data_IF_235660136277
#
_entry.id   IF_235660136277
#
_cell.length_a   1.000
_cell.length_b   1.000
_cell.length_c   1.000
_cell.angle_alpha   90.00
_cell.angle_beta   90.00
_cell.angle_gamma   90.00
#
_symmetry.space_group_name_H-M   'P 1'
#
loop_
_entity.id
_entity.type
_entity.pdbx_description
1 polymer ?
#
# COMPACT_ATOMS: atom_id res chain seq x y z
N UNK A 1 4.75 -18.68 10.81
CA UNK A 1 5.07 -17.77 9.86
C UNK A 1 3.58 -17.37 9.17
N UNK A 2 3.11 -18.71 8.11
CA UNK A 2 1.99 -18.95 7.69
C UNK A 2 1.06 -17.90 8.00
N UNK A 3 0.17 -17.93 9.15
CA UNK A 3 -0.98 -17.33 9.71
C UNK A 3 -0.49 -15.60 9.50
N UNK A 4 0.46 -15.57 9.88
CA UNK A 4 0.99 -13.92 9.92
C UNK A 4 0.94 -13.28 8.01
N UNK A 5 1.28 -14.11 7.27
CA UNK A 5 1.42 -13.96 5.58
C UNK A 5 -0.10 -14.13 5.55
N UNK A 6 -1.05 -14.58 5.88
CA UNK A 6 -2.32 -14.67 5.61
C UNK A 6 -3.30 -13.59 6.34
N UNK A 7 -2.54 -12.98 7.13
CA UNK A 7 -3.35 -11.75 7.47
C UNK A 7 -2.99 -10.04 6.67
N UNK A 8 -1.70 -10.11 6.13
CA UNK A 8 -1.13 -9.50 5.36
C UNK A 8 -1.64 -9.43 3.91
N UNK A 9 -2.23 -10.70 3.30
CA UNK A 9 -2.71 -11.00 2.46
C UNK A 9 -3.75 -10.43 2.28
N UNK A 10 -4.70 -10.62 3.66
CA UNK A 10 -6.15 -9.94 3.63
C UNK A 10 -6.14 -8.47 3.57
N UNK A 11 -5.17 -7.83 4.07
CA UNK A 11 -5.29 -6.13 4.10
C UNK A 11 -5.17 -5.48 2.46
N UNK A 12 -4.26 -6.32 1.78
CA UNK A 12 -3.72 -6.18 0.30
C UNK A 12 -5.20 -6.72 -0.23
N UNK A 13 -5.86 -7.44 0.30
CA UNK A 13 -7.05 -7.84 -0.44
C UNK A 13 -8.06 -7.06 -0.43
N UNK A 14 -8.58 -6.70 0.79
CA UNK A 14 -9.72 -5.56 1.15
C UNK A 14 -9.17 -4.32 0.54
N UNK A 15 -7.76 -3.98 0.62
CA UNK A 15 -7.61 -2.81 -0.32
C UNK A 15 -7.99 -2.56 -1.75
N UNK A 16 -7.89 -3.73 -2.27
CA UNK A 16 -8.15 -3.53 -3.97
C UNK A 16 -9.42 -4.26 -4.25
N UNK A 17 -10.12 -4.50 -3.19
CA UNK A 17 -11.21 -4.97 -3.32
C UNK A 17 -12.45 -3.65 -2.91
N UNK A 18 -12.03 -2.43 -2.04
CA UNK A 18 -12.07 -1.35 -2.12
C UNK A 18 -12.32 -0.47 -2.90
N UNK A 19 -11.03 -0.47 -3.49
CA UNK A 19 -10.30 0.23 -4.73
C UNK A 19 -11.29 0.10 -5.86
N UNK A 20 -11.60 -1.73 -5.99
CA UNK A 20 -12.25 -1.60 -7.35
C UNK A 20 -13.40 -1.39 -7.35
N UNK A 21 -14.67 -1.06 -6.04
CA UNK A 21 -15.99 -1.11 -5.98
C UNK A 21 -16.26 0.33 -6.20
N UNK A 22 -15.23 0.95 -5.45
CA UNK A 22 -15.82 2.83 -4.96
C UNK A 22 -14.82 3.63 -5.38
N UNK A 23 -13.93 3.17 -6.35
CA UNK A 23 -12.72 4.26 -6.38
C UNK A 23 -11.55 4.77 -5.20
N UNK A 24 -10.77 5.45 -6.24
CA UNK A 24 -9.49 5.75 -4.80
C UNK A 24 -9.58 6.73 -3.93
N UNK A 25 -10.30 7.50 -4.29
CA UNK A 25 -10.99 8.81 -3.21
C UNK A 25 -11.67 8.11 -2.06
N UNK A 26 -12.78 7.24 -2.49
CA UNK A 26 -13.83 7.14 -1.31
C UNK A 26 -13.00 5.98 -0.42
N UNK A 27 -12.37 5.09 -1.12
CA UNK A 27 -11.83 4.01 -0.41
C UNK A 27 -10.08 4.42 0.30
N UNK A 28 -9.74 5.60 0.39
CA UNK A 28 -8.94 5.95 0.95
C UNK A 28 -9.99 7.07 2.39
N UNK A 29 -11.03 7.07 2.56
CA UNK A 29 -12.05 7.71 3.62
C UNK A 29 -12.69 6.45 3.94
N UNK A 30 -12.24 4.95 3.59
CA UNK A 30 -13.17 3.70 3.76
C UNK A 30 -13.02 3.54 5.75
N UNK A 31 -14.31 3.65 6.16
CA UNK A 31 -14.30 3.25 7.84
C UNK A 31 -14.03 2.14 8.08
N UNK A 32 -14.27 0.87 7.17
CA UNK A 32 -13.80 -0.22 7.13
C UNK A 32 -12.27 -0.78 7.42
N UNK A 33 -11.85 0.04 6.26
CA UNK A 33 -10.32 0.15 6.13
C UNK A 33 -9.68 0.62 7.33
N UNK A 34 -9.81 1.94 7.45
CA UNK A 34 -9.27 2.59 8.57
C UNK A 34 -9.37 1.56 10.05
N UNK A 35 -10.75 0.59 10.20
CA UNK A 35 -10.64 -0.36 11.38
C UNK A 35 -9.88 -1.26 11.09
N UNK A 36 -9.93 -1.72 10.08
CA UNK A 36 -9.24 -2.94 10.09
C UNK A 36 -7.31 -2.90 9.87
N UNK A 37 -6.96 -1.72 9.80
CA UNK A 37 -5.82 -1.00 9.83
C UNK A 37 -5.66 -0.86 11.09
N UNK A 38 -6.00 -0.13 12.24
CA UNK A 38 -6.22 0.14 13.72
C UNK A 38 -5.90 -1.27 14.28
N UNK A 39 -6.74 -2.21 13.78
CA UNK A 39 -6.56 -3.81 14.57
C UNK A 39 -5.43 -4.40 13.95
N UNK A 40 -4.64 -4.39 12.98
CA UNK A 40 -3.23 -4.67 12.37
C UNK A 40 -2.43 -4.39 13.24
N UNK A 41 -1.86 -5.68 13.00
CA UNK A 41 -0.29 -5.22 13.54
C UNK A 41 0.84 -4.62 13.26
N UNK A 42 1.62 -4.20 13.16
CA UNK A 42 2.64 -3.20 12.59
C UNK A 42 3.70 -4.03 11.93
N UNK A 43 3.62 -5.56 12.08
CA UNK A 43 4.50 -6.50 11.54
C UNK A 43 3.70 -6.57 9.96
N UNK A 44 1.98 -7.07 9.77
CA UNK A 44 1.26 -6.97 8.84
C UNK A 44 0.97 -5.50 7.90
N UNK A 45 1.32 -4.58 8.59
CA UNK A 45 1.13 -3.39 8.21
C UNK A 45 1.89 -3.20 7.33
N UNK A 46 3.15 -3.38 8.00
CA UNK A 46 4.60 -3.24 7.31
C UNK A 46 4.83 -4.08 5.52
N UNK A 47 4.40 -5.61 6.25
CA UNK A 47 4.36 -6.53 4.86
C UNK A 47 3.53 -6.02 3.75
N UNK A 48 1.94 -5.50 4.35
CA UNK A 48 1.25 -5.18 3.18
C UNK A 48 1.82 -4.06 2.55
N UNK A 49 1.82 -2.85 3.06
CA UNK A 49 2.95 -1.68 2.47
C UNK A 49 4.09 -2.07 1.94
N UNK A 50 4.85 -2.96 1.69
CA UNK A 50 6.14 -3.65 1.17
C UNK A 50 5.83 -4.43 0.02
N UNK A 51 4.63 -5.10 -0.13
CA UNK A 51 4.27 -5.77 -0.91
C UNK A 51 3.35 -5.09 -2.27
N UNK A 52 2.86 -3.85 -1.87
CA UNK A 52 1.91 -2.59 -1.96
C UNK A 52 3.11 -1.93 -3.01
N UNK A 53 3.92 -1.32 -2.64
CA UNK A 53 5.14 -0.30 -2.86
C UNK A 53 5.89 -1.19 -3.69
N UNK A 54 6.18 -2.57 -3.95
CA UNK A 54 6.51 -3.22 -4.71
C UNK A 54 5.74 -3.35 -6.36
N UNK A 55 4.62 -3.80 -5.81
CA UNK A 55 3.72 -3.69 -6.96
C UNK A 55 3.61 -2.48 -7.66
N UNK A 56 3.91 -1.41 -7.12
CA UNK A 56 3.79 -0.13 -7.43
C UNK A 56 4.81 0.57 -8.41
N UNK A 57 6.18 -0.16 -8.24
CA UNK A 57 7.54 0.40 -8.16
C UNK A 57 7.51 1.60 -9.45
N UNK A 58 6.75 0.71 -10.35
CA UNK A 58 7.68 1.53 -11.96
C UNK A 58 6.14 2.44 -12.04
N UNK A 59 5.58 2.39 -11.67
CA UNK A 59 3.76 3.32 -11.38
C UNK A 59 4.09 4.81 -11.00
N UNK A 60 3.47 5.92 -11.41
CA UNK A 60 3.70 6.79 -11.04
C UNK A 60 2.27 6.93 -10.07
N UNK A 61 2.60 7.98 -9.24
CA UNK A 61 0.99 7.84 -7.84
C UNK A 61 0.37 9.04 -8.43
N UNK A 62 -0.44 8.80 -8.08
CA UNK A 62 -1.70 10.13 -8.39
C UNK A 62 -1.54 11.71 -8.07
N UNK A 63 -1.22 12.36 -8.52
CA UNK A 63 -1.13 14.13 -8.08
C UNK A 63 -2.55 14.35 -7.76
N UNK A 64 -3.55 14.06 -6.96
CA UNK A 64 -4.23 14.79 -6.71
C UNK A 64 -4.34 14.68 -5.00
N UNK A 65 -3.56 14.06 -4.33
CA UNK A 65 -3.63 13.64 -3.44
C UNK A 65 -2.19 14.48 -2.46
N UNK A 66 -3.08 15.12 -1.32
CA UNK A 66 -1.46 16.23 -0.87
C UNK A 66 -1.47 15.72 0.69
N UNK A 67 -0.40 15.78 1.02
CA UNK A 67 -0.37 15.27 2.40
C UNK A 67 0.79 14.21 3.32
N UNK A 68 0.68 13.50 4.58
CA UNK A 68 1.72 12.41 4.96
C UNK A 68 1.57 11.16 4.28
N UNK A 69 0.18 10.67 3.87
CA UNK A 69 0.02 9.58 3.39
C UNK A 69 0.60 9.98 1.81
N UNK A 70 0.46 11.01 0.68
CA UNK A 70 1.62 10.86 -0.47
C UNK A 70 2.69 10.86 -0.16
N UNK A 71 3.45 11.95 0.64
CA UNK A 71 4.58 11.32 0.93
C UNK A 71 5.18 9.72 1.58
N UNK A 72 4.20 9.12 2.55
CA UNK A 72 4.70 8.10 2.26
C UNK A 72 4.61 6.76 1.16
N UNK A 73 3.72 7.38 0.53
CA UNK A 73 3.46 6.30 -0.83
C UNK A 73 4.94 6.56 -1.56
N UNK A 74 5.33 8.07 -1.53
CA UNK A 74 6.04 8.38 -2.30
C UNK A 74 7.74 7.56 -2.09
N UNK A 75 7.63 7.94 -0.73
CA UNK A 75 8.78 7.09 -0.51
C UNK A 75 9.66 5.40 -0.63
N UNK A 76 7.97 4.93 -0.47
CA UNK A 76 7.61 3.42 -0.43
C UNK A 76 8.04 2.97 -1.53
N UNK A 77 7.62 3.76 -2.36
CA UNK A 77 7.79 3.73 -3.81
C UNK A 77 9.34 3.75 -4.53
N UNK A 78 9.99 4.48 -4.16
CA UNK A 78 10.69 5.22 -4.47
C UNK A 78 11.93 3.62 -3.97
N UNK A 79 11.70 3.58 -2.79
CA UNK A 79 12.69 2.66 -2.14
C UNK A 79 12.65 1.70 -2.71
N UNK A 80 11.28 0.79 -3.10
CA UNK A 80 11.12 -0.31 -3.80
C UNK A 80 11.64 -0.39 -5.10
N UNK A 81 11.73 0.87 -5.87
CA UNK A 81 12.47 0.80 -7.24
C UNK A 81 13.91 0.77 -7.08
N UNK A 82 14.68 1.81 -6.28
CA UNK A 82 15.92 0.98 -6.25
C UNK A 82 15.90 -0.05 -5.39
N UNK A 83 15.67 -1.04 -4.63
CA UNK A 83 15.48 -1.91 -4.51
C UNK A 83 15.58 -3.12 -5.77
N UNK A 84 14.80 -3.36 -6.27
CA UNK A 84 14.89 -3.46 -7.43
C UNK A 84 15.78 -3.68 -8.43
N UNK A 85 16.43 -2.48 -8.95
CA UNK A 85 17.55 -2.12 -9.07
C UNK A 85 18.60 -2.84 -8.76
N UNK A 86 18.99 -3.33 -7.38
CA UNK A 86 20.25 -3.99 -6.67
C UNK A 86 19.96 -5.17 -6.60
N UNK A 87 19.03 -5.99 -7.10
CA UNK A 87 18.85 -7.32 -7.68
C UNK A 87 18.91 -8.06 -6.12
N UNK A 88 18.43 -7.90 -5.39
CA UNK A 88 18.91 -8.46 -3.37
C UNK A 88 17.63 -8.76 -3.04
N UNK A 89 16.80 -9.69 -3.25
CA UNK A 89 16.03 -10.66 -1.95
C UNK A 89 14.48 -10.14 -2.22
N UNK A 90 13.87 -10.10 -1.20
CA UNK A 90 12.65 -9.67 -1.04
C UNK A 90 12.81 -8.03 -0.76
N UNK A 91 11.71 -7.48 -1.32
CA UNK A 91 11.79 -5.82 -0.15
C UNK A 91 10.73 -6.20 0.55
N UNK A 92 11.33 -5.28 1.70
CA UNK A 92 10.88 -5.37 3.14
C UNK A 92 10.79 -3.67 3.69
N UNK A 93 9.86 -3.51 4.89
CA UNK A 93 9.69 -2.45 5.42
C UNK A 93 9.74 -2.73 6.94
N UNK A 94 10.63 -1.88 7.68
CA UNK A 94 10.36 -1.88 9.57
C UNK A 94 8.96 -2.45 9.57
N UNK A 95 8.49 -3.06 10.17
CA UNK A 95 7.65 -2.15 11.14
C UNK A 95 7.72 -1.26 12.08
N UNK A 96 6.82 -0.23 12.04
CA UNK A 96 6.84 1.17 13.03
C UNK A 96 5.47 1.38 13.64
N UNK A 97 5.43 1.17 14.63
CA UNK A 97 4.69 1.46 15.93
C UNK A 97 3.74 2.57 16.32
N UNK A 98 4.61 3.33 16.10
CA UNK A 98 4.52 4.99 16.23
C UNK A 98 3.69 5.52 14.59
N UNK A 99 4.09 5.37 13.93
CA UNK A 99 3.34 5.79 12.62
C UNK A 99 1.58 5.58 13.08
N UNK A 100 1.19 6.51 12.46
CA UNK A 100 -0.13 6.35 12.24
C UNK A 100 -1.09 5.60 11.26
N UNK A 101 -2.06 4.47 11.44
CA UNK A 101 -1.92 3.70 10.88
C UNK A 101 -3.33 3.96 9.85
N UNK A 102 -3.95 5.02 9.83
CA UNK A 102 -4.61 5.50 9.23
C UNK A 102 -4.02 6.26 7.86
N UNK A 103 -3.17 7.09 8.20
CA UNK A 103 -1.53 7.35 7.33
C UNK A 103 -1.26 6.06 6.81
N UNK A 104 -1.00 5.10 7.17
CA UNK A 104 -0.45 4.20 6.39
C UNK A 104 -1.11 3.34 5.17
N UNK A 105 -2.56 3.48 6.00
CA UNK A 105 -3.46 2.62 4.95
C UNK A 105 -4.09 4.00 4.04
N UNK A 106 -4.41 5.05 4.16
CA UNK A 106 -4.15 6.14 3.22
C UNK A 106 -3.26 5.54 2.15
N UNK A 107 -1.34 5.77 2.31
CA UNK A 107 -0.80 5.20 1.32
C UNK A 107 -0.72 3.76 1.03
N UNK A 108 -1.40 2.63 1.34
CA UNK A 108 -1.43 1.96 0.77
C UNK A 108 -2.48 1.65 -0.64
N UNK A 109 -3.68 2.51 -0.32
CA UNK A 109 -4.55 2.96 -1.18
C UNK A 109 -4.21 3.55 -2.36
N UNK A 110 -3.09 4.13 -2.41
CA UNK A 110 -2.43 5.05 -3.03
C UNK A 110 -1.40 3.93 -3.84
N UNK A 111 -0.65 3.35 -3.49
CA UNK A 111 -0.07 2.25 -3.85
C UNK A 111 -0.66 1.28 -4.70
N UNK A 112 -2.14 1.00 -3.93
CA UNK A 112 -2.79 -0.49 -4.86
C UNK A 112 -3.26 0.81 -6.21
N UNK A 113 -3.76 1.55 -6.09
CA UNK A 113 -3.95 2.77 -7.02
C UNK A 113 -3.88 2.92 -8.39
N UNK A 114 -2.27 3.00 -7.26
CA UNK A 114 -0.95 3.12 -8.63
C UNK A 114 -0.60 2.16 -9.65
N UNK A 115 -0.98 0.84 -8.63
CA UNK A 115 -0.39 -0.48 -9.28
C UNK A 115 -1.36 -0.80 -10.40
N UNK A 116 -2.73 -0.38 -10.31
CA UNK A 116 -4.14 -0.79 -10.90
C UNK A 116 -4.21 -0.34 -12.14
N UNK A 117 -3.87 0.93 -12.15
CA UNK A 117 -3.89 1.83 -13.47
C UNK A 117 -3.19 1.05 -14.92
N UNK A 118 -2.67 0.40 -15.05
CA UNK A 118 -2.30 -0.52 -16.26
C UNK A 118 -3.09 -1.69 -17.20
N UNK A 119 -4.89 -1.70 -15.77
CA UNK A 119 -5.65 -2.50 -16.84
C UNK A 119 -6.43 -1.92 -17.69
N UNK A 120 -6.46 -0.42 -17.90
CA UNK A 120 -7.04 0.32 -18.25
C UNK A 120 -6.57 1.18 -20.01
N UNK A 121 -5.07 1.00 -20.09
CA UNK A 121 -4.23 1.49 -21.55
C UNK A 121 -3.65 0.50 -21.85
N UNK A 122 -3.96 -0.31 -22.48
CA UNK A 122 -3.30 -1.13 -23.54
C UNK A 122 -4.27 -0.45 -24.75
N UNK A 123 -3.88 0.32 -25.63
CA UNK A 123 -3.86 0.46 -26.94
C UNK A 123 -2.65 0.26 -27.72
#
# INVERSE_FOLDING_TARGET
MAERTARSFTLVRHIRWKLHIVGHHDAAHSTFLAGTWRTSSAEDRAHALARLAWDARDRPLPRSEAGAALTLATRLRRNAREHDGQGSGPFMIAPDRTADPVVQMRAAVLLAHAASRDRRYGT
#
